data_IF_336937794665
#
_entry.id   IF_336937794665
#
_cell.length_a   1.000
_cell.length_b   1.000
_cell.length_c   1.000
_cell.angle_alpha   90.00
_cell.angle_beta   90.00
_cell.angle_gamma   90.00
#
_symmetry.space_group_name_H-M   'P 1'
#
loop_
_entity.id
_entity.type
_entity.pdbx_description
1 polymer ?
#
# COMPACT_ATOMS: atom_id res chain seq x y z
N UNK A 1 -9.10 -20.74 2.24
CA UNK A 1 -9.90 -19.51 3.59
C UNK A 1 -9.37 -17.86 3.31
N UNK A 2 -10.57 -17.05 3.53
CA UNK A 2 -10.66 -15.67 3.33
C UNK A 2 -9.54 -15.41 4.33
N UNK A 3 -8.80 -14.70 3.38
CA UNK A 3 -7.54 -13.96 3.91
C UNK A 3 -7.84 -12.35 4.61
N UNK A 4 -7.88 -11.82 5.28
CA UNK A 4 -7.98 -10.65 5.91
C UNK A 4 -6.91 -9.72 6.79
N UNK A 5 -7.02 -8.41 5.82
CA UNK A 5 -5.73 -7.21 6.52
C UNK A 5 -7.06 -6.40 7.21
N UNK A 6 -6.59 -6.34 8.64
CA UNK A 6 -7.24 -5.48 9.01
C UNK A 6 -6.12 -4.11 10.00
N UNK A 7 -6.78 -3.09 9.79
CA UNK A 7 -6.34 -2.22 10.25
C UNK A 7 -7.12 -1.13 11.26
N UNK A 8 -6.83 -1.32 12.73
CA UNK A 8 -7.87 -0.64 13.89
C UNK A 8 -7.21 0.41 14.16
N UNK A 9 -7.86 1.70 14.79
CA UNK A 9 -7.52 3.05 15.32
C UNK A 9 -5.87 3.30 14.87
N UNK A 10 -5.27 3.02 13.30
CA UNK A 10 -4.18 3.21 13.17
C UNK A 10 -3.10 4.55 13.71
N UNK A 11 -3.04 5.05 14.74
CA UNK A 11 -1.88 6.13 14.93
C UNK A 11 -0.72 6.22 15.09
N UNK A 12 0.03 7.22 13.94
CA UNK A 12 1.13 6.88 13.37
C UNK A 12 2.25 8.43 13.23
N UNK A 13 3.35 8.49 13.22
CA UNK A 13 4.33 9.90 13.23
C UNK A 13 5.63 9.40 12.44
N UNK A 14 5.77 10.34 11.49
CA UNK A 14 7.39 10.62 11.06
C UNK A 14 7.87 11.68 11.31
N UNK A 15 9.25 10.73 12.09
CA UNK A 15 9.90 12.37 13.38
C UNK A 15 9.17 12.58 14.38
N UNK A 16 8.54 14.01 14.63
CA UNK A 16 8.01 14.59 15.37
C UNK A 16 6.40 14.70 15.08
N UNK A 17 6.24 14.45 13.96
CA UNK A 17 4.64 14.80 13.32
C UNK A 17 3.97 13.68 13.13
N UNK A 18 2.72 13.22 14.13
CA UNK A 18 1.51 12.78 13.36
C UNK A 18 0.83 12.83 12.09
N UNK A 19 1.17 11.63 11.56
CA UNK A 19 0.80 11.86 9.72
C UNK A 19 -1.01 11.18 9.74
N UNK A 20 -1.16 9.91 10.44
CA UNK A 20 -2.21 8.69 10.75
C UNK A 20 -2.94 9.33 11.86
N UNK A 21 -4.31 9.73 11.73
CA UNK A 21 -4.97 10.11 12.89
C UNK A 21 -6.15 9.21 13.51
N UNK A 22 -5.84 7.68 13.63
CA UNK A 22 -6.79 7.15 13.82
C UNK A 22 -7.47 6.39 12.28
N UNK A 23 -6.78 5.11 11.96
CA UNK A 23 -7.68 4.83 10.57
C UNK A 23 -8.11 3.23 10.77
N UNK A 24 -9.29 3.33 10.36
CA UNK A 24 -9.95 2.11 10.31
C UNK A 24 -10.24 1.37 8.97
N UNK A 25 -9.71 0.27 8.62
CA UNK A 25 -10.02 -0.12 7.34
C UNK A 25 -9.58 -1.56 7.17
N UNK A 26 -10.25 -2.48 6.82
CA UNK A 26 -10.47 -3.58 6.73
C UNK A 26 -10.12 -4.12 4.86
N UNK A 27 -9.36 -5.13 4.77
CA UNK A 27 -9.36 -5.84 3.22
C UNK A 27 -9.47 -7.28 3.32
N UNK A 28 -10.60 -7.60 2.50
CA UNK A 28 -10.30 -9.26 2.43
C UNK A 28 -9.76 -9.97 1.09
N UNK A 29 -9.49 -10.77 1.06
CA UNK A 29 -9.21 -11.35 -0.35
C UNK A 29 -9.82 -11.87 -1.28
N UNK A 30 -10.26 -11.09 -2.45
CA UNK A 30 -10.65 -10.94 -3.65
C UNK A 30 -11.84 -9.35 -3.97
N UNK A 31 -11.33 -9.10 -2.46
CA UNK A 31 -11.92 -7.45 -2.61
C UNK A 31 -10.91 -6.60 -3.44
N UNK A 32 -11.53 -5.50 -3.69
CA UNK A 32 -10.65 -4.48 -4.01
C UNK A 32 -11.09 -2.93 -3.54
N UNK A 33 -10.21 -2.73 -2.50
CA UNK A 33 -10.38 -1.42 -2.15
C UNK A 33 -9.42 -0.21 -2.78
N UNK A 34 -9.64 1.07 -2.54
CA UNK A 34 -9.16 2.16 -3.09
C UNK A 34 -8.80 3.31 -1.96
N UNK A 35 -7.86 3.42 -1.58
CA UNK A 35 -7.33 5.20 -0.41
C UNK A 35 -7.29 5.96 -1.35
N UNK A 36 -7.73 6.90 -1.52
CA UNK A 36 -8.01 8.41 -2.23
C UNK A 36 -7.45 9.48 -1.41
N UNK A 37 -6.58 10.10 -1.42
CA UNK A 37 -6.68 11.85 -0.95
C UNK A 37 -5.20 12.51 -1.52
N UNK A 38 -5.72 13.58 -1.28
CA UNK A 38 -4.73 14.91 -1.64
C UNK A 38 -3.23 14.47 -1.24
N UNK A 39 -2.09 14.90 -1.87
CA UNK A 39 -0.85 14.72 -1.56
C UNK A 39 -0.29 15.15 0.19
N UNK A 40 0.50 15.00 0.87
CA UNK A 40 0.10 14.78 2.04
C UNK A 40 -0.59 13.88 3.34
N UNK A 41 -1.83 13.40 2.74
CA UNK A 41 -2.45 13.30 3.44
C UNK A 41 -2.78 11.82 4.30
N UNK A 42 -1.45 11.18 4.08
CA UNK A 42 -0.82 9.87 4.83
C UNK A 42 -0.89 8.89 4.10
N UNK A 43 -1.10 8.65 2.94
CA UNK A 43 -1.71 7.71 1.70
C UNK A 43 0.14 6.53 1.92
N UNK A 44 0.64 7.25 1.56
CA UNK A 44 2.55 6.47 1.36
C UNK A 44 2.82 5.80 2.90
N UNK A 45 2.46 6.80 4.14
CA UNK A 45 2.78 6.58 5.45
C UNK A 45 1.39 5.02 5.82
N UNK A 46 0.78 4.77 5.42
CA UNK A 46 0.14 3.81 5.35
C UNK A 46 0.47 2.60 4.89
N UNK A 47 0.82 2.59 3.59
CA UNK A 47 1.45 1.66 2.89
C UNK A 47 3.39 1.12 3.73
N UNK A 48 3.75 2.18 3.73
CA UNK A 48 5.20 2.14 4.73
C UNK A 48 5.16 1.53 5.79
N UNK A 49 4.06 1.66 6.87
CA UNK A 49 3.81 0.87 8.38
C UNK A 49 3.44 -0.32 7.68
N UNK A 50 2.34 -0.68 7.02
CA UNK A 50 1.47 -1.84 6.80
C UNK A 50 3.06 -2.56 6.49
N UNK A 51 3.94 -2.13 5.36
CA UNK A 51 5.17 -3.08 4.66
C UNK A 51 6.16 -3.27 6.14
N UNK A 52 6.10 -2.52 6.96
CA UNK A 52 7.49 -2.17 7.90
C UNK A 52 8.30 -1.42 7.83
N UNK A 53 8.25 -0.25 6.76
CA UNK A 53 9.44 0.57 6.24
C UNK A 53 9.95 1.30 7.80
N UNK A 54 11.23 1.27 7.92
CA UNK A 54 12.13 1.70 8.44
C UNK A 54 11.58 3.72 8.51
N UNK A 55 12.03 4.13 10.13
CA UNK A 55 11.79 5.72 10.15
C UNK A 55 10.04 5.95 10.03
N UNK A 56 9.53 5.25 10.11
CA UNK A 56 7.86 5.38 10.65
C UNK A 56 7.79 4.90 12.36
N UNK A 57 6.88 5.71 12.86
CA UNK A 57 6.50 5.22 14.10
C UNK A 57 4.95 5.51 14.59
N UNK A 58 4.41 3.60 15.19
CA UNK A 58 2.88 3.53 15.88
C UNK A 58 3.45 3.76 16.39
N UNK A 59 1.84 4.93 16.73
CA UNK A 59 1.63 5.69 17.95
C UNK A 59 0.65 5.01 19.09
N UNK A 60 -0.22 4.41 18.52
CA UNK A 60 -1.56 4.01 18.57
C UNK A 60 -1.71 2.67 17.51
N UNK A 61 -2.82 1.59 18.02
CA UNK A 61 -3.81 1.57 17.37
C UNK A 61 -3.13 -0.24 17.03
N UNK A 62 -3.57 -1.06 16.02
CA UNK A 62 -2.69 -2.39 15.68
C UNK A 62 -2.98 -2.57 14.01
N UNK A 63 -2.35 -3.56 13.44
CA UNK A 63 -2.38 -3.87 12.18
C UNK A 63 -2.50 -5.61 12.09
N UNK A 64 -3.41 -5.86 11.62
CA UNK A 64 -3.15 -7.57 11.56
C UNK A 64 -3.44 -8.08 10.43
N UNK A 65 -2.88 -9.59 9.72
CA UNK A 65 -3.08 -10.56 8.87
C UNK A 65 -3.68 -11.81 9.34
N UNK A 66 -4.81 -11.72 8.98
CA UNK A 66 -5.73 -13.06 10.07
C UNK A 66 -5.80 -12.83 11.29
N UNK A 67 -5.70 -12.17 11.51
CA UNK A 67 -5.42 -11.78 13.32
C UNK A 67 -4.46 -11.89 13.90
N UNK A 68 -3.13 -12.10 12.96
CA UNK A 68 -1.74 -11.77 13.46
C UNK A 68 -1.15 -10.66 13.38
N UNK A 69 -0.52 -9.99 14.49
CA UNK A 69 0.11 -8.79 14.30
C UNK A 69 0.91 -8.70 13.79
N UNK A 70 1.07 -7.32 13.02
CA UNK A 70 2.09 -7.72 11.89
C UNK A 70 3.31 -6.42 12.05
N UNK A 71 2.84 -5.85 13.02
CA UNK A 71 3.64 -4.34 13.46
C UNK A 71 4.83 -4.92 14.27
N UNK A 72 4.91 -5.96 14.93
CA UNK A 72 5.86 -7.17 15.63
C UNK A 72 6.57 -7.48 14.55
N UNK A 73 6.49 -7.92 12.92
CA UNK A 73 6.99 -8.59 12.17
C UNK A 73 8.20 -7.87 11.31
N UNK A 74 9.40 -7.97 11.63
CA UNK A 74 10.28 -7.37 10.10
C UNK A 74 9.65 -7.31 8.97
N UNK A 75 10.11 -6.90 7.99
CA UNK A 75 9.68 -6.34 6.67
C UNK A 75 9.95 -7.96 5.51
N UNK A 76 10.45 -8.53 6.43
CA UNK A 76 10.38 -9.84 5.39
C UNK A 76 9.61 -11.00 5.71
N UNK A 77 9.46 -10.85 7.17
CA UNK A 77 8.31 -11.52 7.40
C UNK A 77 6.66 -11.00 7.47
N UNK A 78 6.57 -10.08 7.20
CA UNK A 78 5.34 -9.44 6.24
C UNK A 78 5.11 -10.17 5.32
N UNK A 79 6.21 -10.14 4.14
CA UNK A 79 6.60 -10.58 2.79
C UNK A 79 5.90 -12.10 2.62
N UNK A 80 6.79 -12.67 3.81
CA UNK A 80 6.38 -14.87 3.71
C UNK A 80 4.94 -14.30 4.39
N UNK A 81 4.39 -13.25 4.98
CA UNK A 81 3.13 -14.04 5.67
C UNK A 81 2.32 -13.60 4.65
N UNK A 82 2.63 -12.72 3.32
CA UNK A 82 2.00 -12.97 2.04
C UNK A 82 1.62 -11.39 2.18
N UNK A 83 1.95 -10.20 2.55
CA UNK A 83 1.66 -9.40 2.70
C UNK A 83 3.04 -8.63 0.94
N UNK A 84 2.11 -7.53 0.20
CA UNK A 84 3.16 -7.59 -0.59
C UNK A 84 2.74 -5.88 -0.98
N UNK A 85 4.20 -4.83 -1.79
CA UNK A 85 3.97 -3.73 -2.23
C UNK A 85 4.38 -3.41 -3.46
N UNK A 86 3.44 -3.04 -4.11
CA UNK A 86 4.02 -2.31 -5.41
C UNK A 86 4.68 -0.60 -5.26
N UNK A 87 5.66 -0.42 -5.29
CA UNK A 87 6.33 0.71 -5.21
C UNK A 87 6.15 2.31 -5.62
N UNK A 88 5.48 3.52 -5.02
CA UNK A 88 5.17 4.60 -5.73
C UNK A 88 7.09 4.73 -6.66
N UNK A 89 7.89 4.31 -5.92
CA UNK A 89 9.28 4.60 -6.39
C UNK A 89 10.11 3.09 -6.32
N UNK A 90 10.16 2.36 -7.19
CA UNK A 90 10.81 1.08 -6.82
C UNK A 90 12.49 1.15 -6.61
N UNK A 91 12.64 0.49 -5.69
CA UNK A 91 14.57 0.31 -5.31
C UNK A 91 14.92 -0.46 -6.53
N UNK A 92 16.13 0.39 -7.07
CA UNK A 92 17.19 -0.79 -7.79
C UNK A 92 18.08 -1.50 -6.99
N UNK A 93 18.22 -2.84 -7.59
CA UNK A 93 19.28 -3.65 -6.44
C UNK A 93 20.05 -4.38 -7.71
N UNK A 94 21.45 -3.21 -7.69
CA UNK A 94 22.44 -3.89 -8.57
C UNK A 94 23.08 -5.21 -8.64
N UNK A 95 22.98 -5.39 -9.39
CA UNK A 95 23.69 -6.93 -9.00
C UNK A 95 23.05 -8.43 -8.94
N UNK A 96 21.99 -8.02 -8.85
CA UNK A 96 20.66 -9.06 -8.42
C UNK A 96 19.65 -9.06 -9.42
N UNK A 97 19.66 -10.36 -10.33
CA UNK A 97 18.62 -10.37 -11.79
C UNK A 97 17.18 -10.99 -11.26
N UNK A 98 16.46 -9.96 -11.75
CA UNK A 98 14.90 -9.86 -11.78
C UNK A 98 14.30 -11.96 -11.30
N UNK A 99 15.03 -12.54 -12.25
CA UNK A 99 14.59 -14.17 -12.34
C UNK A 99 15.40 -14.43 -10.84
N UNK A 100 16.48 -14.68 -10.56
CA UNK A 100 17.59 -15.01 -9.52
C UNK A 100 16.54 -14.58 -8.18
N UNK A 101 16.07 -13.03 -8.17
CA UNK A 101 15.22 -12.59 -7.21
C UNK A 101 14.64 -13.61 -7.18
N UNK A 102 13.22 -13.80 -7.78
CA UNK A 102 11.90 -14.22 -7.91
C UNK A 102 12.67 -15.97 -6.95
N UNK A 103 13.49 -16.60 -7.68
CA UNK A 103 13.75 -17.67 -7.49
C UNK A 103 14.07 -17.84 -5.78
N UNK A 104 15.03 -17.64 -5.84
CA UNK A 104 15.36 -17.09 -4.27
C UNK A 104 14.25 -16.61 -3.13
N UNK A 105 13.25 -16.07 -2.93
CA UNK A 105 11.94 -15.58 -2.80
C UNK A 105 10.88 -17.22 -2.75
N UNK A 106 10.87 -17.41 -4.00
CA UNK A 106 9.92 -18.45 -4.04
C UNK A 106 10.56 -20.05 -3.49
N UNK A 107 12.02 -20.18 -3.38
CA UNK A 107 12.30 -21.33 -2.89
C UNK A 107 12.31 -20.71 -1.06
N UNK A 108 12.50 -19.93 -0.87
CA UNK A 108 12.37 -19.71 1.05
C UNK A 108 10.68 -20.12 0.97
N UNK A 109 9.93 -19.37 0.63
CA UNK A 109 8.22 -19.22 1.10
C UNK A 109 8.01 -20.63 0.94
N UNK A 110 8.19 -21.18 0.02
CA UNK A 110 7.43 -22.63 -0.36
C UNK A 110 8.55 -23.54 -0.69
N UNK A 111 9.80 -23.75 -0.61
CA UNK A 111 10.68 -24.61 -1.03
C UNK A 111 10.48 -25.27 -2.81
N UNK A 112 9.67 -24.37 -3.70
CA UNK A 112 9.25 -25.17 -5.44
C UNK A 112 9.11 -23.86 -5.61
N UNK A 113 10.07 -24.55 -6.97
CA UNK A 113 10.71 -23.17 -8.06
C UNK A 113 10.95 -24.39 -9.47
N UNK A 114 9.87 -25.35 -9.33
CA UNK A 114 9.45 -25.54 -11.31
C UNK A 114 8.87 -25.21 -11.78
N UNK A 115 9.28 -25.10 -12.77
CA UNK A 115 8.27 -24.28 -14.01
C UNK A 115 8.80 -22.84 -13.94
N UNK A 116 9.17 -22.47 -12.88
CA UNK A 116 9.56 -20.53 -12.86
C UNK A 116 9.77 -19.87 -14.21
N UNK A 117 10.65 -20.50 -14.82
CA UNK A 117 11.19 -19.92 -16.21
C UNK A 117 9.90 -19.79 -17.33
N UNK A 118 9.35 -20.74 -17.51
CA UNK A 118 7.84 -20.80 -18.07
C UNK A 118 7.11 -19.95 -17.46
N UNK A 119 6.84 -19.96 -16.20
CA UNK A 119 5.87 -18.92 -15.92
C UNK A 119 6.30 -17.27 -15.84
N UNK A 120 7.51 -16.96 -15.76
CA UNK A 120 8.34 -15.79 -15.73
C UNK A 120 7.88 -15.46 -17.30
N UNK A 121 8.03 -15.80 -18.28
CA UNK A 121 7.81 -15.68 -19.83
C UNK A 121 6.19 -15.48 -20.10
N UNK A 122 5.29 -16.37 -19.01
CA UNK A 122 4.10 -15.94 -19.54
C UNK A 122 3.60 -14.84 -18.96
N UNK A 123 4.06 -14.46 -17.94
CA UNK A 123 3.58 -13.71 -16.95
C UNK A 123 4.58 -12.09 -17.71
N UNK A 124 5.44 -12.10 -17.75
CA UNK A 124 5.99 -11.01 -18.86
C UNK A 124 5.62 -10.64 -19.93
N UNK A 125 4.43 -11.94 -20.67
CA UNK A 125 3.99 -11.69 -22.10
C UNK A 125 2.66 -10.98 -22.13
N UNK A 126 2.05 -11.29 -20.69
CA UNK A 126 0.93 -10.78 -20.56
C UNK A 126 0.90 -9.31 -19.95
N UNK A 127 2.02 -9.10 -19.50
CA UNK A 127 1.85 -7.51 -18.97
C UNK A 127 2.38 -6.50 -20.09
N UNK A 128 3.60 -7.24 -20.97
CA UNK A 128 4.43 -6.38 -22.06
C UNK A 128 5.55 -6.09 -21.92
N UNK A 129 6.15 -6.98 -20.64
CA UNK A 129 7.16 -6.80 -20.03
C UNK A 129 8.15 -7.56 -20.81
N UNK A 130 9.66 -6.95 -21.68
CA UNK A 130 10.53 -7.78 -22.19
C UNK A 130 11.25 -8.98 -22.05
N UNK A 131 11.20 -10.41 -22.48
CA UNK A 131 12.11 -11.19 -21.52
C UNK A 131 13.28 -11.05 -21.55
N UNK A 132 13.78 -10.27 -22.15
CA UNK A 132 15.40 -9.81 -22.39
C UNK A 132 16.35 -8.82 -20.73
N UNK A 133 15.01 -8.24 -20.26
CA UNK A 133 14.71 -7.44 -19.06
C UNK A 133 14.69 -8.46 -17.63
N UNK A 134 14.14 -9.92 -17.67
CA UNK A 134 14.10 -11.09 -16.58
C UNK A 134 15.55 -11.51 -16.31
N UNK A 135 16.54 -11.27 -16.95
CA UNK A 135 18.13 -11.10 -16.26
C UNK A 135 19.36 -10.17 -16.44
N UNK A 136 17.85 -9.18 -16.28
CA UNK A 136 18.61 -7.77 -15.82
C UNK A 136 18.88 -7.75 -14.38
N UNK A 137 19.28 -7.26 -13.48
CA UNK A 137 19.34 -6.76 -12.31
C UNK A 137 18.19 -5.59 -11.87
N UNK A 138 17.63 -6.32 -10.98
CA UNK A 138 16.19 -5.49 -10.77
C UNK A 138 16.13 -4.06 -10.68
N UNK A 139 15.08 -3.57 -11.27
CA UNK A 139 15.13 -2.02 -11.46
C UNK A 139 16.39 -1.14 -12.17
N UNK A 140 17.49 -1.96 -12.63
CA UNK A 140 19.12 -0.92 -12.87
C UNK A 140 18.36 -0.50 -14.29
N UNK A 141 18.55 0.62 -14.56
CA UNK A 141 18.70 1.16 -15.98
C UNK A 141 16.88 0.84 -16.84
N UNK A 142 16.05 0.53 -16.00
CA UNK A 142 14.52 0.17 -16.40
C UNK A 142 13.68 1.85 -16.36
N UNK A 143 13.05 2.28 -17.08
CA UNK A 143 12.07 3.40 -17.45
C UNK A 143 10.98 2.96 -16.33
N UNK A 144 10.50 4.20 -16.08
CA UNK A 144 8.92 4.33 -15.26
C UNK A 144 7.88 3.00 -15.13
N UNK A 145 7.83 3.06 -16.92
CA UNK A 145 6.88 1.67 -17.01
C UNK A 145 7.25 0.12 -16.68
N UNK A 146 8.26 0.54 -17.41
CA UNK A 146 9.16 -0.84 -17.25
C UNK A 146 9.46 -1.57 -15.65
N UNK A 147 9.57 -0.54 -14.97
CA UNK A 147 9.90 -0.52 -13.38
C UNK A 147 8.25 -1.11 -13.01
N UNK A 148 7.01 -0.53 -13.21
CA UNK A 148 5.85 -0.66 -12.96
C UNK A 148 5.48 -2.22 -13.54
N UNK A 149 5.39 -2.57 -14.75
CA UNK A 149 5.24 -3.56 -15.26
C UNK A 149 6.49 -4.71 -13.99
N UNK A 150 7.53 -4.64 -13.98
CA UNK A 150 7.80 -5.54 -13.48
C UNK A 150 7.80 -6.24 -12.06
N UNK A 151 7.18 -5.22 -11.25
CA UNK A 151 6.66 -5.19 -10.18
C UNK A 151 5.07 -5.94 -10.22
N UNK A 152 4.49 -5.89 -10.99
CA UNK A 152 3.48 -6.44 -11.35
C UNK A 152 3.70 -8.26 -11.33
N UNK A 153 4.73 -8.08 -12.41
CA UNK A 153 4.90 -9.76 -12.75
C UNK A 153 5.35 -10.21 -11.46
N UNK A 154 6.19 -9.70 -10.64
CA UNK A 154 6.83 -10.13 -9.26
C UNK A 154 5.62 -10.20 -7.91
N UNK A 155 4.87 -9.68 -8.58
CA UNK A 155 3.12 -9.80 -8.04
C UNK A 155 2.42 -11.14 -7.89
N UNK A 156 2.38 -11.13 -9.68
CA UNK A 156 1.72 -12.37 -10.67
C UNK A 156 2.49 -13.46 -10.16
N UNK A 157 3.85 -13.57 -10.16
CA UNK A 157 4.74 -14.96 -9.82
C UNK A 157 5.06 -14.89 -8.34
N UNK A 158 4.98 -14.36 -7.73
CA UNK A 158 4.88 -14.51 -5.82
C UNK A 158 3.10 -14.54 -5.21
N UNK A 159 2.74 -14.83 -5.97
CA UNK A 159 1.15 -14.71 -5.52
C UNK A 159 0.66 -14.45 -4.40
N UNK A 160 1.12 -13.33 -3.30
CA UNK A 160 0.78 -12.37 -2.18
C UNK A 160 -0.73 -12.63 -1.54
N UNK A 161 -1.17 -12.97 -0.63
CA UNK A 161 -2.42 -12.93 -0.17
C UNK A 161 -3.16 -11.62 -0.07
N UNK A 162 -2.56 -10.46 0.22
CA UNK A 162 -3.10 -8.61 0.01
C UNK A 162 -1.34 -8.21 -0.37
N UNK A 163 -2.09 -7.53 -1.42
CA UNK A 163 -0.93 -6.71 -2.35
C UNK A 163 -1.59 -5.17 -2.03
N UNK A 164 -0.37 -4.10 -1.72
CA UNK A 164 -0.80 -2.64 -1.29
C UNK A 164 -0.16 -2.06 -2.56
N UNK A 165 -1.05 -1.48 -3.30
CA UNK A 165 -0.61 -0.44 -4.68
C UNK A 165 -0.20 0.85 -4.94
N UNK A 166 1.00 1.11 -4.42
CA UNK A 166 1.02 2.72 -4.11
C UNK A 166 1.44 3.73 -5.27
N UNK A 167 0.05 4.36 -5.94
CA UNK A 167 0.52 4.48 -6.81
C UNK A 167 1.29 4.01 -8.35
N UNK A 168 0.39 3.29 -8.35
CA UNK A 168 0.50 2.02 -9.80
C UNK A 168 0.66 2.97 -11.02
N UNK A 169 -0.31 3.76 -11.08
CA UNK A 169 -0.70 4.17 -12.43
C UNK A 169 0.61 6.21 -12.73
N UNK A 170 1.71 6.15 -11.97
CA UNK A 170 2.41 6.89 -11.99
C UNK A 170 3.99 6.27 -12.96
N UNK A 171 3.63 7.04 -14.39
CA UNK A 171 4.54 6.99 -15.17
C UNK A 171 4.52 5.49 -16.53
N UNK A 172 2.99 5.11 -15.81
CA UNK A 172 2.68 3.96 -16.77
C UNK A 172 1.85 5.35 -17.78
N UNK A 173 2.18 4.56 -19.12
CA UNK A 173 0.87 5.16 -20.47
C UNK A 173 -0.02 4.08 -20.46
N UNK A 174 -1.27 4.39 -21.03
CA UNK A 174 -2.68 3.98 -20.56
C UNK A 174 -2.36 2.38 -21.35
N UNK A 175 -2.08 2.40 -22.05
CA UNK A 175 -1.96 0.68 -22.56
C UNK A 175 -1.54 -0.23 -21.19
N UNK A 176 -0.13 0.27 -20.81
CA UNK A 176 0.50 -0.50 -19.80
C UNK A 176 -0.09 -0.72 -18.80
N UNK A 177 -0.82 0.45 -18.29
CA UNK A 177 -1.61 0.97 -16.99
C UNK A 177 -2.92 -0.55 -17.34
N UNK A 178 -3.31 -0.33 -18.43
CA UNK A 178 -4.58 -1.41 -18.37
C UNK A 178 -3.79 -2.97 -18.51
N UNK A 179 -2.48 -3.07 -18.72
CA UNK A 179 -2.15 -4.51 -18.79
C UNK A 179 -1.89 -5.17 -17.73
N UNK A 180 -1.10 -4.17 -16.30
CA UNK A 180 -1.05 -4.13 -15.12
C UNK A 180 -2.25 -4.50 -14.63
N UNK A 181 -2.99 -3.54 -14.32
CA UNK A 181 -4.37 -3.76 -13.75
C UNK A 181 -5.42 -4.92 -14.03
N UNK A 182 -5.50 -5.29 -15.60
CA UNK A 182 -6.36 -6.46 -15.53
C UNK A 182 -5.77 -8.09 -15.40
N UNK A 183 -3.82 -7.80 -15.41
CA UNK A 183 -3.50 -8.69 -14.43
C UNK A 183 -3.45 -8.75 -12.94
N UNK A 184 -4.08 -7.53 -12.39
CA UNK A 184 -4.11 -7.65 -10.71
C UNK A 184 -5.58 -7.82 -10.51
N UNK A 185 -6.36 -7.50 -11.46
CA UNK A 185 -7.62 -7.94 -11.67
C UNK A 185 -8.00 -9.23 -11.37
N UNK A 186 -7.66 -9.95 -12.52
CA UNK A 186 -7.53 -11.45 -13.05
C UNK A 186 -6.92 -12.11 -11.21
N UNK A 187 -5.59 -11.72 -10.64
CA UNK A 187 -5.07 -11.90 -10.01
C UNK A 187 -6.51 -12.03 -8.68
N UNK A 188 -7.61 -11.12 -8.09
CA UNK A 188 -8.43 -10.83 -7.12
C UNK A 188 -9.60 -12.38 -7.69
N UNK A 189 -9.58 -13.06 -8.41
CA UNK A 189 -10.49 -14.10 -8.71
C UNK A 189 -9.77 -15.12 -7.89
N UNK A 190 -10.44 -16.11 -7.34
CA UNK A 190 -10.26 -17.28 -6.82
C UNK A 190 -9.31 -18.46 -7.84
N UNK A 191 -8.62 -18.80 -7.36
CA UNK A 191 -7.84 -20.18 -8.29
C UNK A 191 -6.95 -21.01 -7.75
N UNK A 192 -7.26 -21.84 -8.19
CA UNK A 192 -6.25 -23.48 -7.83
C UNK A 192 -6.81 -23.78 -6.61
N UNK A 193 -8.07 -23.30 -6.15
CA UNK A 193 -8.84 -23.38 -4.34
C UNK A 193 -8.04 -22.58 -3.48
N UNK A 194 -7.39 -21.13 -3.93
CA UNK A 194 -6.89 -20.28 -3.18
C UNK A 194 -8.06 -19.37 -3.27
N UNK A 195 -7.75 -18.46 -2.53
CA UNK A 195 -8.65 -17.43 -2.14
C UNK A 195 -8.01 -16.30 -3.69
N UNK A 196 -8.70 -15.56 -3.91
CA UNK A 196 -8.51 -14.12 -4.92
C UNK A 196 -7.53 -13.12 -4.08
N UNK A 197 -6.87 -12.65 -4.80
CA UNK A 197 -5.86 -11.29 -3.90
C UNK A 197 -6.88 -10.60 -3.54
N UNK A 198 -6.41 -10.33 -2.11
CA UNK A 198 -7.02 -8.66 -1.98
C UNK A 198 -5.99 -7.55 -2.03
N UNK A 199 -6.63 -6.42 -3.01
CA UNK A 199 -5.87 -5.20 -3.07
C UNK A 199 -6.27 -3.72 -2.47
N UNK A 200 -4.98 -3.19 -2.05
CA UNK A 200 -5.39 -1.79 -1.22
C UNK A 200 -4.68 -1.10 -2.45
N UNK A 201 -5.17 -0.41 -3.20
CA UNK A 201 -4.77 0.78 -4.05
C UNK A 201 -4.80 1.82 -3.76
N UNK A 202 -3.74 2.41 -3.56
CA UNK A 202 -3.88 3.72 -3.71
C UNK A 202 -2.99 4.70 -4.18
N UNK A 203 -4.05 5.53 -4.81
CA UNK A 203 -3.64 6.62 -5.93
C UNK A 203 -5.18 8.10 -5.64
N UNK A 204 -4.34 8.68 -6.23
CA UNK A 204 -5.01 10.33 -6.42
C UNK A 204 -5.90 10.92 -7.46
N UNK A 205 -5.39 9.64 -8.44
CA UNK A 205 -6.14 9.93 -9.60
C UNK A 205 -6.90 8.80 -9.64
N UNK A 206 -8.51 8.82 -10.82
CA UNK A 206 -9.66 7.98 -10.88
C UNK A 206 -9.25 6.77 -11.98
N UNK A 207 -8.13 7.12 -12.64
CA UNK A 207 -7.50 6.36 -13.73
C UNK A 207 -7.41 5.46 -13.54
N UNK A 208 -6.04 4.90 -12.72
CA UNK A 208 -6.51 3.53 -12.50
C UNK A 208 -7.73 3.00 -12.52
N UNK A 209 -8.85 3.52 -10.94
CA UNK A 209 -10.10 2.83 -10.49
C UNK A 209 -10.91 2.39 -11.63
N UNK A 210 -10.47 3.41 -13.36
CA UNK A 210 -11.32 3.25 -14.33
C UNK A 210 -10.93 1.36 -14.78
N UNK A 211 -9.92 1.33 -14.61
CA UNK A 211 -9.01 -0.22 -15.37
C UNK A 211 -9.09 -0.97 -14.15
N UNK A 212 -8.87 -0.94 -12.73
CA UNK A 212 -9.24 -1.86 -11.49
C UNK A 212 -10.05 -1.59 -10.93
N UNK A 213 -11.65 -1.74 -11.18
CA UNK A 213 -12.78 -1.12 -10.33
C UNK A 213 -12.72 -2.14 -8.79
N UNK A 214 -12.87 -0.70 -8.18
CA UNK A 214 -12.87 -1.34 -6.27
C UNK A 214 -14.14 -1.71 -6.14
N UNK A 215 -14.43 -2.39 -5.09
CA UNK A 215 -15.72 -2.32 -4.50
C UNK A 215 -15.18 -1.65 -3.87
N UNK A 216 -14.93 -0.58 -2.75
CA UNK A 216 -14.69 0.09 -1.34
C UNK A 216 -13.66 1.38 -2.08
N UNK A 217 -14.33 2.30 -1.96
CA UNK A 217 -13.43 3.71 -1.88
C UNK A 217 -13.28 4.28 -0.77
N UNK A 218 -12.26 4.85 -0.10
CA UNK A 218 -11.92 5.42 1.34
C UNK A 218 -11.08 6.78 0.80
N UNK A 219 -11.40 8.23 1.27
CA UNK A 219 -11.15 9.32 1.59
C UNK A 219 -10.41 9.31 2.64
N UNK A 220 -9.20 9.82 2.40
CA UNK A 220 -8.18 10.22 3.35
C UNK A 220 -7.65 11.26 2.97
N UNK A 221 -8.00 12.00 4.26
CA UNK A 221 -8.12 13.58 4.09
C UNK A 221 -7.27 13.72 6.12
N UNK A 222 -5.94 14.32 5.84
CA UNK A 222 -5.02 14.91 6.87
C UNK A 222 -4.84 13.68 8.19
N UNK A 223 -4.85 12.71 7.41
CA UNK A 223 -4.11 11.16 8.16
C UNK A 223 -5.59 10.73 8.56
N UNK A 224 -6.80 11.30 8.35
CA UNK A 224 -8.02 10.31 8.76
C UNK A 224 -8.88 9.87 7.32
N UNK A 225 -9.20 8.93 8.13
CA UNK A 225 -10.69 8.47 6.42
C UNK A 225 -12.17 9.03 6.78
N UNK A 226 -12.74 10.06 5.86
CA UNK A 226 -13.36 11.03 6.10
C UNK A 226 -14.73 10.61 5.44
N UNK A 227 -14.78 10.07 4.56
CA UNK A 227 -15.30 9.09 3.72
C UNK A 227 -15.56 7.71 3.36
N UNK A 228 -16.01 6.94 2.90
CA UNK A 228 -16.19 5.56 2.72
C UNK A 228 -17.65 5.52 1.76
N UNK A 229 -17.25 4.63 0.44
CA UNK A 229 -18.43 4.34 -0.30
C UNK A 229 -18.08 3.24 -1.53
N UNK A 230 -18.62 2.72 -2.06
CA UNK A 230 -18.74 2.22 -3.40
C UNK A 230 -18.02 2.82 -4.42
N UNK A 231 -17.86 2.36 -5.79
CA UNK A 231 -16.60 3.19 -7.12
C UNK A 231 -17.03 4.26 -7.38
N UNK A 232 -19.12 4.53 -6.87
CA UNK A 232 -19.27 6.20 -7.29
C UNK A 232 -18.81 7.53 -6.84
N UNK A 233 -18.38 7.04 -5.02
CA UNK A 233 -17.38 8.22 -4.19
C UNK A 233 -16.28 8.01 -5.20
N UNK A 234 -15.40 7.57 -5.75
CA UNK A 234 -14.60 8.40 -6.66
C UNK A 234 -14.54 8.97 -8.13
N UNK A 235 -15.60 9.01 -8.20
CA UNK A 235 -16.41 9.92 -9.44
C UNK A 235 -16.76 10.95 -8.66
N UNK A 236 -17.80 10.94 -7.46
CA UNK A 236 -17.88 12.20 -6.50
C UNK A 236 -17.03 12.56 -6.55
N UNK A 237 -15.45 12.07 -6.05
CA UNK A 237 -14.75 13.30 -5.76
C UNK A 237 -13.86 13.82 -6.93
N UNK A 238 -13.94 13.08 -8.12
CA UNK A 238 -13.34 13.88 -9.32
C UNK A 238 -14.57 15.05 -9.19
N UNK A 239 -15.66 15.06 -9.19
CA UNK A 239 -16.63 16.02 -9.71
C UNK A 239 -16.25 17.36 -8.51
N UNK A 240 -16.26 16.88 -7.65
CA UNK A 240 -16.28 18.16 -6.50
C UNK A 240 -14.80 18.44 -5.74
N UNK A 241 -13.89 17.53 -5.84
CA UNK A 241 -12.42 17.87 -5.29
C UNK A 241 -12.70 17.40 -3.68
N UNK A 242 -11.07 16.95 -3.38
CA UNK A 242 -11.16 16.85 -1.86
C UNK A 242 -11.66 17.98 -1.14
N UNK A 243 -11.95 19.11 -1.39
CA UNK A 243 -12.45 20.44 -0.17
C UNK A 243 -13.79 20.14 0.37
N UNK A 244 -14.94 19.31 -0.77
CA UNK A 244 -15.75 19.21 -0.37
C UNK A 244 -15.61 18.02 1.08
N UNK A 245 -14.63 17.39 1.07
CA UNK A 245 -14.30 16.53 1.80
C UNK A 245 -13.79 16.97 3.18
N UNK A 246 -13.46 18.23 2.98
CA UNK A 246 -12.58 18.56 4.25
C UNK A 246 -13.01 19.81 5.20
N UNK A 247 -14.57 19.82 4.99
CA UNK A 247 -15.29 20.67 5.47
C UNK A 247 -15.69 20.16 6.80
N UNK A 248 -15.53 19.07 7.71
CA UNK A 248 -16.11 19.09 8.97
C UNK A 248 -15.01 19.57 9.66
N UNK A 249 -15.17 20.86 10.82
CA UNK A 249 -14.34 21.73 12.07
C UNK A 249 -14.43 20.01 12.93
N UNK A 250 -13.33 19.55 13.11
CA UNK A 250 -12.71 19.10 14.24
C UNK A 250 -13.63 19.34 15.75
N UNK A 251 -14.63 18.79 16.02
CA UNK A 251 -15.31 19.26 17.48
C UNK A 251 -15.25 18.34 18.05
N UNK A 252 -14.69 17.52 18.16
CA UNK A 252 -14.04 16.13 19.40
C UNK A 252 -13.15 15.92 19.81
N UNK A 253 -12.05 16.61 19.64
CA UNK A 253 -10.79 16.07 20.72
C UNK A 253 -9.96 16.82 20.86
N UNK A 254 -10.72 18.83 21.56
CA UNK A 254 -9.56 19.39 22.24
C UNK A 254 -9.19 18.29 23.53
N UNK A 255 -8.58 17.88 23.47
CA UNK A 255 -7.70 18.03 25.32
C UNK A 255 -6.99 18.80 25.37
N UNK A 256 -7.40 19.97 26.89
CA UNK A 256 -6.77 21.25 26.70
C UNK A 256 -5.34 20.71 27.18
N UNK A 257 -4.44 21.20 26.61
CA UNK A 257 -3.27 21.17 27.06
C UNK A 257 -2.89 21.73 27.72
N UNK A 258 -2.57 21.68 29.45
CA UNK A 258 -2.40 22.28 30.19
C UNK A 258 -1.02 23.58 29.56
N UNK A 259 -1.02 24.49 29.89
CA UNK A 259 -0.11 25.35 29.77
C UNK A 259 0.87 25.33 30.97
N UNK A 260 2.13 25.11 30.41
CA UNK A 260 3.04 25.41 31.62
C UNK A 260 3.18 26.56 32.08
N UNK A 261 3.10 26.52 33.39
CA UNK A 261 2.88 27.99 34.15
C UNK A 261 3.81 29.00 33.39
N UNK A 262 3.67 30.00 33.57
CA UNK A 262 4.76 31.26 33.29
C UNK A 262 6.44 31.04 34.16
N UNK A 263 7.37 31.77 33.36
CA UNK A 263 8.53 31.29 34.27
C UNK A 263 8.43 32.53 35.25
N UNK A 264 7.61 33.35 35.24
CA UNK A 264 7.71 34.35 36.34
C UNK A 264 6.50 33.73 38.11
N UNK A 265 6.30 32.37 37.95
CA UNK A 265 5.66 31.91 39.07
C UNK A 265 6.66 31.16 40.07
N UNK A 266 7.97 31.06 38.87
CA UNK A 266 9.20 30.12 39.64
C UNK A 266 10.13 30.65 40.96
N UNK A 267 9.64 32.50 40.13
CA UNK A 267 10.60 33.18 41.11
C UNK A 267 10.21 34.04 41.96
N UNK A 268 9.01 33.53 42.49
CA UNK A 268 8.01 34.93 43.82
C UNK A 268 7.97 34.11 45.14
N UNK A 269 8.85 33.63 45.21
CA UNK A 269 9.32 32.95 46.80
C UNK A 269 10.52 32.48 46.89
N UNK A 270 10.99 34.07 47.82
CA UNK A 270 12.23 34.25 48.48
C UNK A 270 11.46 34.63 49.78
N UNK A 271 12.28 34.13 50.80
CA UNK A 271 12.02 33.85 52.02
C UNK A 271 12.37 35.47 52.71
N UNK A 272 11.38 35.54 53.87
CA UNK A 272 11.40 36.74 54.88
C UNK A 272 11.79 36.04 56.12
#
# INVERSE_FOLDING_TARGET
>A
MTTTLEIRNLRAAVGRKEILRGIDLTVSSGEVHAVMGPNGAGKSTLSAIVMGKPGYEVIAGSVTLDGVDVLTMPTWERAAAGLHLIMQYPTEVPGVAVDDMLREALTARSGRVEGLDDLLLEEAGRIGFEERLLHRAVNVDLSGGERKRNETMQLAVLRPRIAILDELDSGLDIDALRACARRIEAATEPADGEPGLGVLAITHYNRLLTELRPDQVHILVRGQIVAEGGPELADELEASGYAAFAEEPDARHEHPVARPGSLDELFAGGPA
#
